data_IF_425252518427
#
_entry.id   IF_425252518427
#
_cell.length_a   1.000
_cell.length_b   1.000
_cell.length_c   1.000
_cell.angle_alpha   90.00
_cell.angle_beta   90.00
_cell.angle_gamma   90.00
#
_symmetry.space_group_name_H-M   'P 1'
#
loop_
_entity.id
_entity.type
_entity.pdbx_description
1 polymer ?
#
# COMPACT_ATOMS: atom_id res chain seq x y z
N UNK A 1 3.70 -3.18 7.85
CA UNK A 1 4.76 -4.44 7.66
C UNK A 1 3.79 -5.35 7.53
N UNK A 2 2.64 -5.79 8.14
CA UNK A 2 1.61 -7.29 7.51
C UNK A 2 1.20 -6.82 6.34
N UNK A 3 1.39 -5.66 5.67
CA UNK A 3 0.84 -5.71 4.29
C UNK A 3 1.51 -6.04 3.46
N UNK A 4 3.08 -6.09 3.17
CA UNK A 4 3.83 -6.02 2.89
C UNK A 4 4.27 -7.40 2.70
N UNK A 5 4.25 -8.11 3.86
CA UNK A 5 4.40 -9.58 4.00
C UNK A 5 2.91 -10.59 3.40
N UNK A 6 1.94 -10.08 3.49
CA UNK A 6 0.77 -10.50 2.41
C UNK A 6 0.98 -10.66 1.11
N UNK A 7 1.31 -8.98 0.84
CA UNK A 7 1.59 -9.07 -0.77
C UNK A 7 2.97 -9.84 -1.16
N UNK A 8 3.55 -9.89 -0.45
CA UNK A 8 5.12 -10.77 -0.39
C UNK A 8 4.19 -12.26 -1.27
N UNK A 9 3.89 -13.00 -0.08
CA UNK A 9 3.53 -14.31 -0.27
C UNK A 9 2.59 -14.67 -1.33
N UNK A 10 1.83 -13.74 -1.83
CA UNK A 10 0.71 -13.53 -2.60
C UNK A 10 2.02 -13.73 -3.89
N UNK A 11 3.03 -12.73 -4.15
CA UNK A 11 3.47 -12.42 -5.32
C UNK A 11 4.10 -14.29 -5.48
N UNK A 12 4.50 -14.55 -4.71
CA UNK A 12 5.25 -15.77 -4.16
C UNK A 12 4.52 -16.95 -4.77
N UNK A 13 3.43 -17.30 -4.45
CA UNK A 13 1.94 -17.76 -4.80
C UNK A 13 1.95 -18.19 -6.47
N UNK A 14 2.23 -16.61 -6.91
CA UNK A 14 1.90 -16.63 -8.10
C UNK A 14 3.24 -16.59 -9.22
N UNK A 15 4.11 -16.34 -8.78
CA UNK A 15 5.44 -16.11 -9.52
C UNK A 15 6.61 -17.39 -9.14
N UNK A 16 7.07 -17.16 -7.92
CA UNK A 16 7.82 -18.24 -6.87
C UNK A 16 9.20 -17.33 -7.00
N UNK A 17 8.75 -16.19 -7.30
CA UNK A 17 10.29 -15.26 -6.95
C UNK A 17 9.47 -14.04 -5.82
N UNK A 18 9.60 -12.94 -4.94
CA UNK A 18 9.28 -12.41 -4.35
C UNK A 18 10.70 -11.78 -4.25
N UNK A 19 10.65 -10.06 -4.08
CA UNK A 19 11.48 -9.10 -3.39
C UNK A 19 11.47 -8.59 -1.97
N UNK A 20 12.34 -8.43 -1.33
CA UNK A 20 12.53 -8.36 -0.46
C UNK A 20 12.70 -7.05 -0.14
N UNK A 21 13.70 -6.07 -1.09
CA UNK A 21 13.83 -4.72 -0.78
C UNK A 21 13.70 -3.72 -1.13
N UNK A 22 13.43 -2.91 -0.82
CA UNK A 22 12.72 -1.63 -0.42
C UNK A 22 13.21 -0.66 -1.49
N UNK A 23 13.21 -0.06 -3.08
CA UNK A 23 13.97 0.55 -3.33
C UNK A 23 12.64 1.49 -4.39
N UNK A 24 12.65 3.14 -4.04
CA UNK A 24 13.45 3.45 -2.96
C UNK A 24 13.23 3.30 -1.76
N UNK A 25 14.19 4.02 -1.07
CA UNK A 25 13.91 4.19 0.43
C UNK A 25 12.54 5.29 0.46
N UNK A 26 11.83 5.41 1.36
CA UNK A 26 10.96 6.45 1.79
C UNK A 26 11.93 8.29 1.76
N UNK A 27 11.05 9.22 1.54
CA UNK A 27 11.72 10.38 1.51
C UNK A 27 11.47 10.71 3.72
N UNK A 28 12.65 11.23 4.09
CA UNK A 28 12.72 11.30 5.88
C UNK A 28 12.57 12.96 5.55
N UNK A 29 11.21 13.33 6.43
CA UNK A 29 10.95 14.71 6.65
C UNK A 29 11.88 15.42 8.06
N UNK A 30 12.00 16.57 7.94
CA UNK A 30 12.89 17.57 8.65
C UNK A 30 12.14 17.83 9.90
N UNK A 31 10.77 17.51 10.07
CA UNK A 31 9.80 18.20 11.06
C UNK A 31 8.83 16.84 11.14
N UNK A 32 7.98 17.21 12.20
CA UNK A 32 7.02 16.42 12.69
C UNK A 32 5.72 16.53 11.66
N UNK A 33 5.48 18.19 11.32
CA UNK A 33 4.99 18.17 9.97
C UNK A 33 5.06 17.82 8.70
N UNK A 34 6.39 17.61 8.43
CA UNK A 34 6.88 17.29 7.32
C UNK A 34 6.39 15.41 7.16
N UNK A 35 6.95 15.06 8.43
CA UNK A 35 6.35 13.56 8.61
C UNK A 35 4.82 13.39 8.06
N UNK A 36 3.91 13.44 8.97
CA UNK A 36 2.68 13.74 8.62
C UNK A 36 2.35 13.83 7.12
N UNK A 37 2.68 14.78 6.58
CA UNK A 37 2.67 14.99 5.22
C UNK A 37 3.12 14.08 3.74
N UNK A 38 4.78 13.54 4.02
CA UNK A 38 4.95 12.56 3.67
C UNK A 38 4.16 11.09 3.83
N UNK A 39 3.89 11.01 4.98
CA UNK A 39 3.39 9.66 5.57
C UNK A 39 1.88 9.60 4.83
N UNK A 40 1.00 10.82 4.85
CA UNK A 40 -0.55 10.78 4.21
C UNK A 40 -0.06 10.42 2.33
N UNK A 41 1.20 11.59 2.09
CA UNK A 41 1.08 11.33 0.50
C UNK A 41 0.90 9.87 0.10
N UNK A 42 2.07 9.02 1.11
CA UNK A 42 2.72 7.85 0.80
C UNK A 42 1.26 7.02 0.72
N UNK A 43 0.24 6.94 2.06
CA UNK A 43 -0.91 6.42 2.13
C UNK A 43 -1.82 6.71 0.92
N UNK A 44 -1.79 7.84 0.21
CA UNK A 44 -2.46 7.91 -1.03
C UNK A 44 -2.05 7.33 -2.03
N UNK A 45 -0.84 7.33 -2.36
CA UNK A 45 -0.15 6.65 -3.41
C UNK A 45 -0.30 5.38 -3.73
N UNK A 46 -0.06 4.75 -2.26
CA UNK A 46 -0.22 3.01 -2.16
C UNK A 46 -2.01 2.80 -2.33
N UNK A 47 -3.19 3.42 -1.88
CA UNK A 47 -4.51 3.45 -2.40
C UNK A 47 -4.96 3.83 -3.78
N UNK A 48 -4.16 4.57 -4.69
CA UNK A 48 -4.04 4.66 -6.53
C UNK A 48 -3.14 3.45 -6.76
N UNK A 49 -1.91 2.78 -6.08
CA UNK A 49 -1.66 1.98 -6.66
C UNK A 49 -2.64 0.61 -6.28
N UNK A 50 -3.13 -0.03 -5.79
CA UNK A 50 -3.45 -0.92 -5.45
C UNK A 50 -5.01 -0.96 -6.11
N UNK A 51 -5.85 0.67 -6.18
CA UNK A 51 -6.79 0.37 -7.13
C UNK A 51 -6.34 -0.33 -8.44
N UNK A 52 -5.38 0.41 -9.19
CA UNK A 52 -4.89 -0.48 -10.46
C UNK A 52 -4.91 -2.13 -9.94
N UNK A 53 -3.96 -2.57 -8.87
CA UNK A 53 -3.86 -3.81 -8.78
C UNK A 53 -5.02 -4.78 -8.84
N UNK A 54 -6.48 -3.76 -8.46
CA UNK A 54 -7.40 -4.54 -7.82
C UNK A 54 -8.42 -4.68 -9.60
N UNK A 55 -8.14 -3.31 -10.69
CA UNK A 55 -8.59 -3.87 -11.91
C UNK A 55 -8.00 -4.28 -12.34
N UNK A 56 -7.00 -4.85 -12.65
CA UNK A 56 -6.00 -5.73 -13.10
C UNK A 56 -6.68 -7.08 -12.94
N UNK A 57 -6.30 -7.75 -11.12
CA UNK A 57 -6.66 -8.92 -10.93
C UNK A 57 -7.89 -8.97 -11.27
N UNK A 58 -8.92 -8.45 -11.40
CA UNK A 58 -10.61 -7.83 -11.57
C UNK A 58 -10.24 -8.84 -13.22
N UNK A 59 -9.47 -7.99 -14.45
CA UNK A 59 -9.67 -8.12 -15.38
C UNK A 59 -8.73 -9.73 -16.16
N UNK A 60 -8.22 -10.29 -14.94
CA UNK A 60 -7.35 -11.60 -15.01
C UNK A 60 -8.32 -12.63 -14.26
N UNK A 61 -9.40 -11.95 -13.70
CA UNK A 61 -10.38 -12.72 -13.12
C UNK A 61 -9.31 -13.97 -11.81
N UNK A 62 -8.14 -13.09 -11.20
CA UNK A 62 -7.79 -13.25 -10.23
C UNK A 62 -8.39 -12.91 -8.77
N UNK A 63 -9.58 -13.82 -8.43
CA UNK A 63 -10.31 -13.53 -7.14
C UNK A 63 -9.43 -13.60 -5.80
N UNK A 64 -8.07 -14.01 -5.79
CA UNK A 64 -7.05 -14.22 -4.63
C UNK A 64 -7.04 -12.59 -4.41
N UNK A 65 -6.09 -12.15 -4.97
CA UNK A 65 -5.20 -10.78 -5.52
C UNK A 65 -6.27 -9.70 -5.56
N UNK A 66 -7.78 -10.03 -5.53
CA UNK A 66 -8.47 -8.84 -5.71
C UNK A 66 -8.83 -8.77 -4.55
N UNK A 67 -9.57 -9.84 -3.77
CA UNK A 67 -9.71 -9.64 -2.42
C UNK A 67 -9.08 -9.15 -1.03
N UNK A 68 -7.73 -9.71 -1.34
CA UNK A 68 -6.55 -8.89 -0.51
C UNK A 68 -6.35 -7.68 -0.70
N UNK A 69 -6.26 -7.21 -2.13
CA UNK A 69 -6.04 -5.77 -2.68
C UNK A 69 -7.24 -4.94 -1.50
N UNK A 70 -8.52 -5.30 -1.76
CA UNK A 70 -9.73 -4.74 -1.55
C UNK A 70 -9.51 -4.28 0.15
N UNK A 71 -9.45 -5.51 0.27
CA UNK A 71 -8.82 -5.55 2.28
C UNK A 71 -7.83 -4.64 2.66
N UNK A 72 -7.06 -4.36 1.74
CA UNK A 72 -5.59 -3.14 2.78
C UNK A 72 -6.02 -2.08 1.51
N UNK A 73 -6.91 -2.22 1.05
CA UNK A 73 -7.29 -0.48 0.51
C UNK A 73 -8.11 -0.25 1.43
N UNK A 74 -8.85 -0.76 2.79
CA UNK A 74 -9.84 -0.51 3.74
C UNK A 74 -8.61 -0.04 4.60
N UNK A 75 -7.61 -0.63 4.85
CA UNK A 75 -6.22 -0.22 6.13
C UNK A 75 -6.26 1.06 5.70
N UNK A 76 -5.26 1.35 4.51
CA UNK A 76 -4.96 2.53 3.43
C UNK A 76 -6.14 3.80 4.47
N UNK A 77 -7.08 3.85 3.84
CA UNK A 77 -7.79 4.50 3.76
C UNK A 77 -8.63 4.82 5.40
N UNK A 78 -8.18 3.89 5.87
CA UNK A 78 -7.92 4.77 7.71
C UNK A 78 -6.51 5.26 8.01
N UNK A 79 -5.66 5.11 7.62
CA UNK A 79 -3.96 5.44 7.76
C UNK A 79 -4.67 6.41 7.31
N UNK A 80 -5.03 6.85 5.94
CA UNK A 80 -4.86 8.34 4.99
C UNK A 80 -5.54 9.31 5.85
N UNK A 81 -7.10 9.03 6.13
CA UNK A 81 -7.99 9.66 7.44
C UNK A 81 -7.23 10.11 8.82
N UNK A 82 -6.82 9.03 9.15
CA UNK A 82 -6.05 9.49 10.67
C UNK A 82 -5.19 10.44 10.41
N UNK A 83 -4.05 10.70 9.79
CA UNK A 83 -3.61 12.07 9.47
C UNK A 83 -3.69 13.06 9.66
N UNK A 84 -5.53 13.34 8.96
CA UNK A 84 -5.60 14.37 8.59
C UNK A 84 -6.46 15.14 9.94
N UNK A 85 -6.39 14.40 10.79
CA UNK A 85 -6.24 14.53 12.53
C UNK A 85 -5.26 15.61 13.10
N UNK A 86 -4.05 15.55 12.73
CA UNK A 86 -2.59 16.23 12.94
C UNK A 86 -2.09 16.47 11.70
N UNK A 87 -2.52 17.04 10.74
CA UNK A 87 -2.74 17.91 9.93
C UNK A 87 -2.72 19.73 10.26
N UNK A 88 -1.86 20.47 10.05
CA UNK A 88 -2.54 21.93 10.45
C UNK A 88 -2.85 22.71 9.62
#
# INVERSE_FOLDING_TARGET
>A
MEHMEKISDRIYEIDRESIATVDPLPEIGNSVDEFIKLDREAENYAIVLYRKVIAEATRLGDIKTRKLFEDIIQDEESHYWAFDDFLP
#
